data_IF_940734747006
#
_entry.id   IF_940734747006
#
_cell.length_a   1.000
_cell.length_b   1.000
_cell.length_c   1.000
_cell.angle_alpha   90.00
_cell.angle_beta   90.00
_cell.angle_gamma   90.00
#
_symmetry.space_group_name_H-M   'P 1'
#
loop_
_entity.id
_entity.type
_entity.pdbx_description
1 polymer ?
#
# COMPACT_ATOMS: atom_id res chain seq x y z
N UNK A 1 5.79 -24.77 12.97
CA UNK A 1 5.99 -23.94 14.02
C UNK A 1 4.53 -23.28 13.17
N UNK A 2 3.13 -23.11 13.99
CA UNK A 2 1.73 -22.33 13.61
C UNK A 2 2.37 -20.82 14.26
N UNK A 3 2.17 -19.68 13.65
CA UNK A 3 2.62 -18.45 13.80
C UNK A 3 1.47 -17.48 12.98
N UNK A 4 0.95 -16.15 13.82
CA UNK A 4 0.30 -14.78 12.78
C UNK A 4 1.42 -14.62 11.41
N UNK A 5 0.91 -14.26 10.24
CA UNK A 5 2.03 -14.24 9.15
C UNK A 5 2.31 -12.61 9.19
N UNK A 6 1.71 -12.16 9.89
CA UNK A 6 2.27 -10.17 10.33
C UNK A 6 3.58 -9.91 9.82
N UNK A 7 4.08 -10.94 10.19
CA UNK A 7 5.66 -10.33 10.49
C UNK A 7 6.32 -10.69 8.80
N UNK A 8 5.96 -11.40 7.91
CA UNK A 8 6.05 -11.00 6.36
C UNK A 8 6.08 -10.06 5.92
N UNK A 9 5.49 -8.82 6.54
CA UNK A 9 5.49 -7.41 5.57
C UNK A 9 5.62 -6.27 6.84
N UNK A 10 5.20 -6.07 8.19
CA UNK A 10 4.88 -5.57 9.01
C UNK A 10 5.32 -6.06 10.31
N UNK A 11 4.47 -5.16 11.46
CA UNK A 11 4.38 -5.96 13.19
C UNK A 11 5.44 -4.91 13.53
N UNK A 12 4.81 -4.01 14.58
CA UNK A 12 5.41 -2.98 15.30
C UNK A 12 6.39 -4.07 16.22
N UNK A 13 7.49 -3.91 16.41
CA UNK A 13 8.65 -4.48 16.71
C UNK A 13 9.39 -6.00 16.15
N UNK A 14 8.66 -6.05 14.85
CA UNK A 14 9.15 -7.21 14.39
C UNK A 14 10.39 -7.35 13.20
N UNK A 15 10.86 -6.27 12.58
CA UNK A 15 11.59 -6.03 11.99
C UNK A 15 12.57 -6.67 11.75
N UNK A 16 13.92 -7.11 13.25
CA UNK A 16 14.80 -7.86 13.23
C UNK A 16 14.50 -9.13 13.24
N UNK A 17 13.11 -9.56 13.88
CA UNK A 17 12.66 -11.19 13.92
C UNK A 17 12.58 -11.49 12.39
N UNK A 18 11.51 -10.60 11.64
CA UNK A 18 11.37 -10.22 10.01
C UNK A 18 12.71 -9.99 9.04
N UNK A 19 13.78 -9.97 9.69
CA UNK A 19 15.24 -9.71 8.77
C UNK A 19 15.56 -11.34 8.85
N UNK A 20 16.14 -11.72 10.35
CA UNK A 20 16.55 -12.88 10.50
C UNK A 20 15.58 -14.18 9.98
N UNK A 21 14.71 -14.32 9.83
CA UNK A 21 13.24 -15.52 9.76
C UNK A 21 13.86 -15.10 7.75
N UNK A 22 13.62 -14.19 7.08
CA UNK A 22 13.60 -14.03 5.78
C UNK A 22 15.19 -14.21 5.04
N UNK A 23 16.08 -14.01 6.13
CA UNK A 23 17.83 -14.57 5.49
C UNK A 23 17.93 -15.70 5.94
N UNK A 24 17.09 -16.71 6.55
CA UNK A 24 17.19 -17.89 7.55
C UNK A 24 17.03 -19.21 5.91
N UNK A 25 18.01 -19.58 5.47
CA UNK A 25 18.20 -20.32 4.29
C UNK A 25 17.58 -22.18 4.57
N UNK A 26 17.48 -22.14 5.85
CA UNK A 26 17.03 -23.07 6.88
C UNK A 26 15.35 -23.14 6.75
N UNK A 27 14.66 -22.63 6.03
CA UNK A 27 13.35 -22.25 5.91
C UNK A 27 13.20 -22.98 5.12
N UNK A 28 12.11 -24.44 5.05
CA UNK A 28 12.32 -25.40 3.96
C UNK A 28 10.81 -25.35 3.27
N UNK A 29 9.88 -25.21 4.04
CA UNK A 29 8.37 -25.11 3.31
C UNK A 29 7.77 -24.01 4.16
N UNK A 30 6.74 -22.89 3.68
CA UNK A 30 5.72 -22.10 4.36
C UNK A 30 4.54 -22.73 3.82
N UNK A 31 3.41 -22.25 4.29
CA UNK A 31 2.23 -22.49 4.05
C UNK A 31 1.87 -21.38 4.75
N UNK A 32 1.27 -20.62 3.82
CA UNK A 32 0.62 -18.85 3.93
C UNK A 32 -0.83 -19.35 3.84
N UNK A 33 -1.31 -19.12 4.70
CA UNK A 33 -2.86 -18.19 4.58
C UNK A 33 -3.54 -16.99 5.27
N UNK A 34 -3.90 -16.37 4.19
CA UNK A 34 -4.10 -14.76 4.01
C UNK A 34 -5.40 -14.37 4.77
N UNK A 35 -6.31 -15.26 4.67
CA UNK A 35 -6.88 -15.58 5.81
C UNK A 35 -6.80 -16.21 6.40
N UNK A 36 -7.23 -16.25 7.99
CA UNK A 36 -7.12 -17.24 8.95
C UNK A 36 -8.41 -18.28 9.07
N UNK A 37 -9.33 -17.67 8.73
CA UNK A 37 -10.34 -18.67 8.53
C UNK A 37 -10.57 -19.78 7.80
N UNK A 38 -9.67 -19.43 6.78
CA UNK A 38 -9.25 -21.02 5.74
C UNK A 38 -8.48 -21.96 6.78
N UNK A 39 -7.39 -21.84 7.44
CA UNK A 39 -6.97 -22.88 8.31
C UNK A 39 -8.03 -23.10 9.71
N UNK A 40 -8.73 -22.07 10.22
CA UNK A 40 -9.23 -22.42 11.70
C UNK A 40 -10.79 -21.92 11.47
N UNK A 41 -11.44 -22.43 11.29
CA UNK A 41 -13.07 -22.00 10.95
C UNK A 41 -13.17 -20.97 12.28
N UNK A 42 -13.96 -19.55 12.05
CA UNK A 42 -14.38 -18.50 12.95
C UNK A 42 -13.08 -17.99 13.10
N UNK A 43 -11.92 -18.22 13.03
CA UNK A 43 -10.57 -17.29 13.92
C UNK A 43 -10.19 -15.90 12.90
N UNK A 44 -10.57 -15.16 13.18
CA UNK A 44 -9.99 -14.05 12.50
C UNK A 44 -8.63 -13.54 13.13
N UNK A 45 -7.77 -13.26 12.52
CA UNK A 45 -6.38 -12.81 12.72
C UNK A 45 -5.83 -12.06 11.25
N UNK A 46 -5.98 -10.96 11.78
CA UNK A 46 -5.50 -9.57 10.55
C UNK A 46 -4.04 -10.06 10.47
N UNK A 47 -4.04 -10.04 9.06
CA UNK A 47 -2.41 -10.41 8.39
C UNK A 47 -2.66 -11.80 8.15
N UNK A 48 -3.60 -12.86 8.52
CA UNK A 48 -3.62 -14.02 8.47
C UNK A 48 -2.59 -15.19 9.44
N UNK A 49 -2.29 -16.14 9.11
CA UNK A 49 -1.22 -17.33 9.87
C UNK A 49 -0.73 -17.97 8.55
N UNK A 50 0.74 -18.58 9.33
CA UNK A 50 1.57 -18.97 8.48
C UNK A 50 1.78 -20.54 9.31
N UNK A 51 2.27 -21.42 8.63
CA UNK A 51 3.25 -22.48 9.24
C UNK A 51 4.27 -22.84 8.68
N UNK A 52 5.65 -23.22 8.80
CA UNK A 52 6.10 -23.32 8.42
C UNK A 52 7.15 -24.92 8.64
N UNK A 53 7.96 -25.44 8.27
CA UNK A 53 8.89 -26.12 8.43
C UNK A 53 10.15 -25.58 8.27
N UNK A 54 11.02 -25.47 9.05
CA UNK A 54 12.79 -25.05 9.60
C UNK A 54 13.40 -26.37 9.43
N UNK A 55 13.95 -26.60 8.86
CA UNK A 55 14.98 -27.89 8.96
C UNK A 55 16.83 -27.88 8.66
N UNK A 56 17.36 -28.10 9.63
CA UNK A 56 19.02 -27.88 10.08
C UNK A 56 19.75 -27.80 8.86
N UNK A 57 19.61 -29.21 8.22
CA UNK A 57 20.37 -29.72 7.59
C UNK A 57 20.01 -29.11 5.91
N UNK A 58 18.62 -28.63 5.95
CA UNK A 58 18.05 -28.03 4.20
C UNK A 58 18.96 -26.13 4.33
N UNK A 59 19.70 -26.16 3.37
CA UNK A 59 20.66 -24.61 3.00
C UNK A 59 19.63 -24.77 1.26
N UNK A 60 18.81 -23.44 1.32
CA UNK A 60 17.93 -23.04 -0.20
C UNK A 60 17.16 -22.57 -0.20
N UNK A 61 16.75 -22.37 -1.10
CA UNK A 61 15.23 -21.61 -1.30
C UNK A 61 14.10 -22.50 -0.52
N UNK A 62 12.78 -22.20 -0.09
CA UNK A 62 11.58 -21.99 0.25
C UNK A 62 10.74 -22.51 -0.39
N UNK A 63 10.19 -23.59 -0.05
CA UNK A 63 8.61 -24.18 -0.85
C UNK A 63 7.75 -24.13 -0.57
N UNK A 64 6.76 -22.54 -1.13
CA UNK A 64 6.00 -22.13 -0.54
C UNK A 64 4.33 -22.23 -1.50
N UNK A 65 3.48 -22.50 -0.50
CA UNK A 65 2.26 -23.04 -0.40
C UNK A 65 1.11 -21.35 0.02
N UNK A 66 0.56 -21.11 -0.93
CA UNK A 66 -0.85 -20.13 -0.82
C UNK A 66 -1.75 -21.08 -0.23
N UNK A 67 -2.56 -20.60 0.58
CA UNK A 67 -3.71 -20.88 0.60
C UNK A 67 -5.30 -20.37 1.17
N UNK A 68 -6.22 -20.03 -0.38
CA UNK A 68 -6.89 -19.45 -0.26
C UNK A 68 -8.21 -19.83 -0.88
N UNK A 69 -9.42 -19.39 0.21
CA UNK A 69 -10.54 -20.11 -0.23
C UNK A 69 -11.08 -21.83 -0.45
N UNK A 70 -10.41 -22.36 0.28
CA UNK A 70 -10.06 -23.56 0.16
C UNK A 70 -9.14 -24.38 -0.75
N UNK A 71 -8.80 -23.36 -1.96
CA UNK A 71 -7.65 -24.13 -2.77
C UNK A 71 -6.71 -23.91 -2.20
N UNK A 72 -5.33 -24.50 -2.77
CA UNK A 72 -3.79 -24.69 -2.40
C UNK A 72 -3.08 -23.88 -4.16
N UNK A 73 -1.96 -23.14 -4.02
CA UNK A 73 -1.45 -22.64 -4.95
C UNK A 73 -0.40 -23.13 -4.63
N UNK A 74 0.68 -23.42 -5.68
CA UNK A 74 1.92 -23.96 -5.00
C UNK A 74 1.99 -25.54 -5.04
N UNK A 75 3.48 -25.76 -4.76
CA UNK A 75 4.36 -24.97 -4.19
C UNK A 75 5.30 -24.56 -5.24
N UNK A 76 6.03 -23.30 -5.31
CA UNK A 76 6.44 -22.69 -5.66
C UNK A 76 8.06 -22.16 -4.80
N UNK A 77 8.81 -22.89 -5.52
CA UNK A 77 10.10 -23.09 -4.52
C UNK A 77 10.96 -21.74 -5.13
N UNK A 78 11.57 -20.89 -4.59
CA UNK A 78 11.74 -19.13 -4.36
C UNK A 78 12.51 -18.81 -3.10
N UNK A 79 13.88 -17.86 -3.36
CA UNK A 79 14.04 -17.13 -1.77
C UNK A 79 12.83 -17.05 -1.36
N UNK A 80 12.92 -16.22 0.08
CA UNK A 80 11.49 -15.46 0.54
C UNK A 80 11.86 -14.04 0.63
N UNK A 81 13.40 -13.30 0.27
CA UNK A 81 13.51 -12.17 0.09
C UNK A 81 13.86 -12.18 -1.78
N UNK A 82 13.21 -11.32 -2.44
CA UNK A 82 13.45 -10.78 -3.75
C UNK A 82 14.42 -9.62 -4.04
N UNK A 83 15.38 -9.74 -4.79
CA UNK A 83 16.04 -8.64 -4.46
C UNK A 83 15.76 -7.33 -4.87
N UNK A 84 16.31 -6.63 -3.73
CA UNK A 84 15.73 -5.03 -3.11
C UNK A 84 14.60 -5.13 -2.35
N UNK A 85 13.87 -6.42 -2.05
CA UNK A 85 12.72 -6.36 -0.90
C UNK A 85 13.24 -6.35 0.15
N UNK A 86 12.32 -6.13 1.39
CA UNK A 86 12.62 -5.96 3.18
C UNK A 86 11.77 -6.71 3.26
N UNK A 87 11.20 -7.33 2.33
CA UNK A 87 9.48 -8.06 2.78
C UNK A 87 9.24 -9.46 2.07
N UNK A 88 8.05 -10.30 2.77
CA UNK A 88 8.34 -11.36 1.60
C UNK A 88 6.88 -11.33 1.11
N UNK A 89 6.73 -11.24 -0.31
CA UNK A 89 5.78 -11.00 -1.20
C UNK A 89 5.03 -12.57 -0.58
N UNK A 90 4.06 -12.77 -0.10
CA UNK A 90 3.37 -13.39 0.18
C UNK A 90 2.09 -14.04 -1.51
N UNK A 91 2.41 -13.73 -2.71
CA UNK A 91 1.57 -14.23 -3.19
C UNK A 91 2.58 -14.44 -4.44
N UNK A 92 2.59 -15.92 -5.17
CA UNK A 92 3.70 -16.12 -6.28
C UNK A 92 3.39 -15.49 -7.50
N UNK A 93 2.59 -14.82 -8.14
CA UNK A 93 2.02 -14.33 -9.29
C UNK A 93 2.66 -12.75 -8.82
N UNK A 94 2.84 -12.28 -7.70
CA UNK A 94 3.35 -11.13 -7.11
C UNK A 94 4.42 -10.99 -7.23
N UNK A 95 5.36 -11.79 -7.11
CA UNK A 95 6.88 -12.40 -7.09
C UNK A 95 7.04 -11.74 -8.66
N UNK A 96 6.68 -12.24 -9.94
CA UNK A 96 6.83 -12.25 -11.02
C UNK A 96 6.75 -10.92 -11.53
N UNK A 97 5.47 -9.55 -11.01
CA UNK A 97 4.65 -8.49 -11.06
C UNK A 97 5.81 -7.93 -10.66
N UNK A 98 6.56 -8.06 -9.27
CA UNK A 98 7.55 -7.02 -8.30
C UNK A 98 8.89 -6.97 -9.55
N UNK A 99 9.41 -8.39 -9.69
CA UNK A 99 10.25 -8.64 -10.29
C UNK A 99 10.49 -7.59 -11.69
N UNK A 100 9.14 -7.49 -12.84
CA UNK A 100 9.47 -6.67 -14.10
C UNK A 100 9.48 -5.36 -13.47
N UNK A 101 8.44 -4.65 -12.45
CA UNK A 101 8.62 -3.18 -12.17
C UNK A 101 10.12 -2.80 -11.53
N UNK A 102 10.90 -3.97 -10.67
CA UNK A 102 12.07 -3.38 -10.39
C UNK A 102 13.01 -3.60 -11.44
N UNK A 103 13.29 -3.88 -12.10
CA UNK A 103 13.95 -3.92 -13.40
C UNK A 103 13.83 -3.27 -14.41
N UNK A 104 12.90 -1.61 -14.08
CA UNK A 104 12.95 -0.63 -14.64
C UNK A 104 14.08 0.70 -13.55
N UNK A 105 14.13 0.55 -12.48
CA UNK A 105 15.24 1.35 -11.41
C UNK A 105 14.71 2.25 -11.38
N UNK A 106 12.96 2.52 -11.50
CA UNK A 106 12.07 3.87 -11.36
C UNK A 106 12.47 4.23 -9.57
N UNK A 107 12.74 5.54 -9.54
CA UNK A 107 12.23 5.92 -8.31
C UNK A 107 10.89 5.98 -7.97
N UNK A 108 10.56 5.70 -6.31
CA UNK A 108 9.73 5.31 -5.82
C UNK A 108 9.18 6.57 -5.06
N UNK A 109 7.43 6.59 -5.38
CA UNK A 109 6.49 7.03 -4.63
C UNK A 109 6.91 7.35 -3.19
N UNK A 110 7.17 6.34 -2.73
CA UNK A 110 7.81 7.00 -1.37
C UNK A 110 8.76 8.05 -0.99
N UNK A 111 9.10 8.45 -1.80
CA UNK A 111 10.24 9.79 -1.81
C UNK A 111 8.97 10.86 -2.14
N UNK A 112 7.79 10.93 -2.39
CA UNK A 112 6.58 11.96 -1.99
C UNK A 112 5.69 11.60 -1.31
N UNK A 113 5.92 10.79 -0.59
CA UNK A 113 4.52 10.47 0.34
C UNK A 113 5.30 10.72 1.58
N UNK A 114 4.50 11.39 2.45
CA UNK A 114 4.47 11.93 3.74
C UNK A 114 4.81 10.70 4.94
N UNK A 115 5.81 11.29 6.00
CA UNK A 115 5.73 10.58 6.86
C UNK A 115 3.89 10.90 7.86
N UNK A 116 3.53 9.55 8.93
CA UNK A 116 2.47 10.35 10.05
C UNK A 116 2.81 11.67 10.37
N UNK A 117 1.44 12.07 10.50
CA UNK A 117 1.07 13.46 10.89
C UNK A 117 2.02 14.14 10.13
N UNK A 118 0.83 14.98 8.77
CA UNK A 118 2.22 15.15 7.82
C UNK A 118 2.41 16.72 8.63
N UNK A 119 1.68 17.25 9.29
CA UNK A 119 1.15 18.64 9.48
C UNK A 119 1.26 18.77 11.25
N UNK A 120 1.65 17.99 11.82
CA UNK A 120 2.05 17.61 13.61
C UNK A 120 0.38 17.22 13.98
N UNK A 121 -0.47 17.54 13.14
CA UNK A 121 -1.88 17.54 14.13
C UNK A 121 -2.32 15.97 14.30
N UNK A 122 -2.53 16.43 15.18
CA UNK A 122 -3.21 14.45 15.84
C UNK A 122 -4.71 14.41 15.23
N UNK A 123 -4.97 13.01 15.82
CA UNK A 123 -6.58 12.60 15.36
C UNK A 123 -7.63 13.90 16.26
N UNK A 124 -7.04 13.88 17.37
CA UNK A 124 -8.09 14.29 18.33
C UNK A 124 -7.92 16.28 18.34
N UNK A 125 -7.44 16.73 17.02
CA UNK A 125 -6.92 17.87 16.76
C UNK A 125 -8.75 18.35 16.31
N UNK A 126 -8.72 19.76 16.76
CA UNK A 126 -10.51 20.52 16.47
C UNK A 126 -10.28 21.39 16.14
N UNK A 127 -9.63 22.63 14.74
CA UNK A 127 -9.65 23.73 14.86
C UNK A 127 -11.39 24.42 15.31
N UNK A 128 -11.35 25.17 14.53
CA UNK A 128 -12.72 26.18 14.48
C UNK A 128 -13.34 26.06 13.72
N UNK A 129 -14.91 26.05 13.69
CA UNK A 129 -16.01 25.79 12.72
C UNK A 129 -16.47 26.80 12.09
N UNK A 130 -15.83 28.13 11.92
CA UNK A 130 -15.82 29.22 11.18
C UNK A 130 -14.15 29.50 10.71
N UNK A 131 -14.52 29.46 9.58
CA UNK A 131 -13.53 30.31 8.91
C UNK A 131 -13.30 31.87 9.48
N UNK A 132 -11.77 32.19 9.70
CA UNK A 132 -11.22 33.47 9.73
C UNK A 132 -10.18 33.90 8.64
N UNK A 133 -10.36 35.20 8.67
CA UNK A 133 -9.47 36.08 7.29
C UNK A 133 -8.03 35.21 8.10
N UNK A 134 -7.35 34.14 7.14
CA UNK A 134 -5.98 34.21 6.80
C UNK A 134 -5.64 32.60 7.66
N UNK A 135 -7.27 32.00 7.77
CA UNK A 135 -7.30 30.91 8.02
C UNK A 135 -7.25 29.20 7.01
N UNK A 136 -5.86 28.87 7.68
CA UNK A 136 -6.09 27.69 6.96
C UNK A 136 -7.19 26.06 7.08
N UNK A 137 -7.80 25.54 5.61
CA UNK A 137 -8.91 24.82 6.01
C UNK A 137 -7.76 23.34 6.38
N UNK A 138 -8.36 22.87 7.66
CA UNK A 138 -7.66 21.84 7.58
C UNK A 138 -8.47 20.14 7.64
N UNK A 139 -8.11 19.74 7.03
CA UNK A 139 -9.06 18.06 6.90
C UNK A 139 -8.78 17.25 8.22
N UNK A 140 -9.58 16.61 8.89
CA UNK A 140 -9.94 16.60 9.77
C UNK A 140 -10.58 14.95 10.35
N UNK A 141 -10.50 14.52 11.40
CA UNK A 141 -11.54 12.93 11.74
C UNK A 141 -12.65 13.79 11.56
N UNK A 142 -13.49 13.18 10.96
CA UNK A 142 -15.23 13.51 10.81
C UNK A 142 -15.34 14.94 10.00
N UNK A 143 -14.36 15.61 9.40
CA UNK A 143 -14.88 16.92 8.80
C UNK A 143 -14.30 17.45 8.53
N UNK A 144 -14.05 18.94 8.53
CA UNK A 144 -13.06 20.12 8.18
C UNK A 144 -13.31 21.11 9.38
N UNK A 145 -11.99 21.66 9.51
CA UNK A 145 -11.95 23.16 10.61
C UNK A 145 -11.17 23.74 9.69
N UNK A 146 -10.65 24.87 10.42
CA UNK A 146 -9.73 25.65 10.27
C UNK A 146 -8.87 26.38 11.81
N UNK A 147 -7.53 26.50 11.19
CA UNK A 147 -6.76 26.78 12.12
C UNK A 147 -6.12 28.41 11.42
N UNK A 148 -5.36 29.00 12.79
CA UNK A 148 -3.94 29.74 12.49
C UNK A 148 -3.15 28.86 11.85
N UNK A 149 -2.11 29.46 11.02
CA UNK A 149 -0.96 29.10 10.40
C UNK A 149 -0.13 28.96 11.60
N UNK A 150 -0.25 29.36 12.48
CA UNK A 150 1.04 29.42 13.93
C UNK A 150 0.78 28.17 14.64
N UNK A 151 -0.73 27.67 14.40
CA UNK A 151 -1.09 26.48 15.47
C UNK A 151 -1.11 24.98 14.52
N UNK A 152 -0.18 25.63 13.35
CA UNK A 152 -0.17 24.36 12.81
C UNK A 152 1.67 24.38 12.71
N UNK A 153 2.39 22.84 13.63
CA UNK A 153 3.57 22.33 13.89
C UNK A 153 4.69 22.35 13.28
N UNK A 154 4.00 21.59 11.79
CA UNK A 154 5.10 21.05 10.71
C UNK A 154 4.86 21.56 9.06
N UNK A 155 5.58 21.37 8.59
CA UNK A 155 5.47 21.60 7.50
C UNK A 155 4.56 22.49 6.60
N UNK A 156 4.86 23.72 7.17
CA UNK A 156 3.89 24.70 6.86
C UNK A 156 4.15 25.39 5.59
N UNK A 157 5.44 25.19 4.88
CA UNK A 157 5.55 25.23 3.10
C UNK A 157 4.64 24.50 2.15
N UNK A 158 4.40 23.26 2.71
CA UNK A 158 2.92 22.91 1.90
C UNK A 158 1.54 23.13 1.95
N UNK A 159 1.40 24.54 3.10
CA UNK A 159 0.33 24.67 2.99
C UNK A 159 -0.75 25.19 1.89
N UNK A 160 0.86 26.31 1.25
CA UNK A 160 0.87 27.21 -0.01
C UNK A 160 0.78 25.87 -1.39
N UNK A 161 0.75 25.03 -1.27
CA UNK A 161 1.13 24.01 -2.52
C UNK A 161 -0.36 23.04 -2.64
N UNK A 162 0.17 22.52 -4.02
CA UNK A 162 -0.66 21.27 -4.58
C UNK A 162 -0.38 20.71 -3.54
N UNK A 163 -1.25 19.20 -3.34
CA UNK A 163 -0.90 18.07 -2.81
C UNK A 163 -2.22 17.02 -2.70
N UNK A 164 -1.79 16.30 -2.83
CA UNK A 164 -3.36 15.09 -2.34
C UNK A 164 -3.09 14.57 -0.97
N UNK A 165 -4.43 14.47 -0.56
CA UNK A 165 -4.31 13.78 1.15
C UNK A 165 -5.21 12.27 0.43
N UNK A 166 -4.50 11.10 1.45
CA UNK A 166 -4.98 10.12 1.21
C UNK A 166 -5.67 9.66 2.59
N UNK A 167 -6.29 9.26 2.83
CA UNK A 167 -7.05 8.25 4.16
C UNK A 167 -5.92 7.35 4.44
N UNK A 168 -5.70 7.85 5.54
CA UNK A 168 -4.57 6.78 6.84
C UNK A 168 -4.72 5.26 6.76
N UNK A 169 -6.40 5.69 7.00
CA UNK A 169 -6.91 3.96 7.59
C UNK A 169 -7.87 3.95 6.18
N UNK A 170 -8.00 2.50 5.77
CA UNK A 170 -8.82 2.47 4.70
C UNK A 170 -9.57 0.77 5.30
N UNK A 171 -10.49 1.13 4.89
CA UNK A 171 -11.45 -0.43 5.11
C UNK A 171 -11.16 -1.67 4.70
N UNK A 172 -11.09 -2.78 5.54
CA UNK A 172 -11.13 -3.54 5.14
C UNK A 172 -9.66 -4.44 3.98
N UNK A 173 -8.86 -4.97 5.05
CA UNK A 173 -7.38 -5.88 4.74
C UNK A 173 -8.46 -7.16 4.78
N UNK A 174 -9.93 -7.28 5.11
CA UNK A 174 -10.10 -8.54 5.30
C UNK A 174 -11.22 -8.96 4.20
N UNK A 175 -11.86 -7.74 3.17
CA UNK A 175 -12.63 -8.24 2.46
C UNK A 175 -11.76 -7.96 1.14
N UNK A 176 -12.12 -9.34 0.04
CA UNK A 176 -11.60 -9.71 -0.81
C UNK A 176 -12.81 -9.43 -1.96
N UNK A 177 -12.54 -8.88 -3.38
CA UNK A 177 -10.71 -7.74 -3.73
C UNK A 177 -10.65 -6.81 -2.70
N UNK A 178 -9.16 -6.67 -2.70
CA UNK A 178 -9.14 -5.76 -1.74
C UNK A 178 -9.04 -4.03 -1.86
N UNK A 179 -9.40 -3.48 -0.99
CA UNK A 179 -9.44 -1.54 -1.71
C UNK A 179 -8.30 -0.94 -1.52
N UNK A 180 -7.06 -1.73 -1.00
CA UNK A 180 -6.01 -1.17 -0.22
C UNK A 180 -5.59 0.06 0.27
N UNK A 181 -6.65 1.39 -0.62
CA UNK A 181 -6.19 2.20 -0.32
C UNK A 181 -7.79 3.11 -0.25
N UNK A 182 -7.51 4.00 0.84
CA UNK A 182 -8.85 4.76 1.18
C UNK A 182 -8.78 5.96 -0.41
N UNK A 183 -9.96 6.50 -0.67
CA UNK A 183 -10.07 7.48 -1.91
C UNK A 183 -9.17 8.87 -1.68
N UNK A 184 -8.33 9.22 -2.83
CA UNK A 184 -7.62 10.32 -2.57
C UNK A 184 -8.17 11.45 -3.29
N UNK A 185 -7.89 13.06 -2.58
CA UNK A 185 -8.35 14.15 -2.94
C UNK A 185 -7.38 15.07 -3.09
N UNK A 186 -7.60 16.18 -3.99
CA UNK A 186 -6.70 17.22 -4.25
C UNK A 186 -6.86 17.88 -2.87
N UNK A 187 -5.80 18.46 -2.37
CA UNK A 187 -5.49 19.44 -1.26
C UNK A 187 -4.64 20.71 -2.22
N UNK A 188 -5.95 21.30 -2.16
CA UNK A 188 -5.76 23.20 -3.18
C UNK A 188 -4.75 24.03 -2.08
N UNK A 189 -3.71 24.77 -2.60
CA UNK A 189 -3.42 25.70 -1.35
C UNK A 189 -4.21 26.33 -0.36
N UNK A 190 -3.20 26.43 1.03
CA UNK A 190 -4.54 26.76 1.97
C UNK A 190 -4.98 26.04 2.70
N UNK A 191 -4.15 24.58 2.41
CA UNK A 191 -4.93 23.25 3.68
C UNK A 191 -3.45 22.99 4.04
N UNK A 192 -4.05 21.99 5.02
CA UNK A 192 -3.59 20.68 5.55
C UNK A 192 -4.74 19.69 6.07
N UNK A 193 -4.07 19.07 6.72
CA UNK A 193 -4.67 17.46 7.36
C UNK A 193 -4.28 17.25 8.82
N UNK A 194 -5.14 16.82 9.65
CA UNK A 194 -4.63 16.33 10.65
C UNK A 194 -4.16 14.68 10.65
N UNK A 195 -3.48 14.19 11.45
CA UNK A 195 -3.12 12.28 11.43
C UNK A 195 -3.70 11.65 10.24
N UNK A 196 -5.18 12.01 10.28
CA UNK A 196 -6.63 10.92 9.89
C UNK A 196 -5.70 10.74 8.37
N UNK A 197 -4.68 11.73 7.71
CA UNK A 197 -4.87 12.12 6.28
C UNK A 197 -2.90 11.59 6.56
N UNK A 198 -2.50 11.33 4.85
CA UNK A 198 -0.83 11.57 4.79
C UNK A 198 -1.36 12.52 3.27
N UNK A 199 -0.28 12.60 3.27
CA UNK A 199 0.16 13.42 2.17
C UNK A 199 1.13 13.09 1.36
N UNK A 200 0.61 13.44 -0.61
CA UNK A 200 1.78 12.89 -1.27
C UNK A 200 1.91 14.00 -1.91
N UNK A 201 2.97 14.70 -2.52
CA UNK A 201 3.72 15.81 -2.78
C UNK A 201 4.57 16.53 -2.17
N UNK A 202 5.02 17.44 -2.43
CA UNK A 202 4.18 18.60 -3.60
C UNK A 202 4.30 18.80 -4.80
N UNK A 203 3.07 19.30 -5.35
CA UNK A 203 3.07 19.23 -7.10
C UNK A 203 2.57 21.09 -7.59
N UNK A 204 3.23 20.97 -8.48
CA UNK A 204 2.94 22.22 -9.40
C UNK A 204 1.34 23.06 -9.55
N UNK A 205 0.73 21.80 -9.71
CA UNK A 205 -0.32 22.40 -10.42
C UNK A 205 -1.38 21.27 -10.05
N UNK A 206 -2.94 21.99 -9.80
CA UNK A 206 -4.45 21.14 -10.03
C UNK A 206 -4.23 19.98 -10.77
N UNK A 207 -3.69 19.78 -12.13
CA UNK A 207 -4.31 19.02 -12.91
C UNK A 207 -3.11 18.00 -13.13
N UNK A 208 -1.39 18.42 -12.93
CA UNK A 208 -1.20 17.23 -12.15
C UNK A 208 -0.90 16.51 -10.58
N UNK A 209 -1.59 16.76 -10.30
CA UNK A 209 -2.47 16.28 -8.53
C UNK A 209 -3.58 14.91 -9.88
N UNK A 210 -4.52 15.98 -10.57
CA UNK A 210 -5.33 14.65 -11.41
C UNK A 210 -5.00 13.78 -11.68
N UNK A 211 -4.01 13.91 -12.66
CA UNK A 211 -3.16 12.95 -13.60
C UNK A 211 -2.60 11.82 -12.12
N UNK A 212 -1.83 12.29 -11.19
CA UNK A 212 -1.45 11.31 -9.99
C UNK A 212 -2.96 10.75 -9.59
N UNK A 213 -3.60 11.08 -9.15
CA UNK A 213 -4.78 10.67 -8.78
C UNK A 213 -5.58 9.98 -9.57
N UNK A 214 -5.51 9.33 -11.25
CA UNK A 214 -5.95 8.42 -11.82
C UNK A 214 -4.73 7.43 -11.99
N UNK A 215 -3.68 7.72 -11.63
CA UNK A 215 -2.54 6.47 -11.37
C UNK A 215 -2.24 5.77 -9.89
N UNK A 216 -3.10 6.65 -9.05
CA UNK A 216 -3.17 6.00 -7.55
C UNK A 216 -4.54 4.82 -7.76
N UNK A 217 -5.56 5.24 -9.03
CA UNK A 217 -7.06 4.58 -8.97
C UNK A 217 -6.46 3.08 -9.54
N UNK A 218 -5.24 3.38 -10.10
CA UNK A 218 -5.17 1.95 -11.21
C UNK A 218 -5.17 0.47 -9.80
N UNK A 219 -5.55 -0.46 -10.45
CA UNK A 219 -5.31 -1.78 -10.34
C UNK A 219 -3.72 -2.27 -9.46
N UNK A 220 -2.90 -1.68 -10.87
CA UNK A 220 -1.40 -1.95 -10.92
C UNK A 220 -0.78 -1.48 -9.62
N UNK A 221 -1.07 -0.19 -9.48
CA UNK A 221 -0.41 0.61 -8.68
C UNK A 221 -1.09 0.18 -7.05
N UNK A 222 -1.90 -0.31 -7.48
CA UNK A 222 -2.65 -0.91 -5.68
C UNK A 222 -2.07 -2.14 -5.34
N UNK A 223 -2.07 -3.23 -6.60
CA UNK A 223 -1.10 -4.44 -6.14
C UNK A 223 0.52 -4.10 -5.70
N UNK A 224 1.25 -3.25 -6.50
CA UNK A 224 2.46 -3.13 -5.68
C UNK A 224 2.18 -2.55 -4.33
N UNK A 225 1.43 -1.78 -3.74
CA UNK A 225 1.05 -1.09 -2.09
C UNK A 225 0.89 -2.17 -1.56
N UNK A 226 -0.19 -3.43 -1.91
CA UNK A 226 -0.32 -4.44 -1.60
C UNK A 226 0.35 -5.47 -0.98
N UNK A 227 1.91 -5.47 -1.47
CA UNK A 227 2.58 -6.40 -1.18
C UNK A 227 3.21 -6.05 0.15
N UNK A 228 2.99 -4.86 0.62
CA UNK A 228 3.87 -4.27 1.70
C UNK A 228 2.68 -4.28 3.11
N UNK A 229 1.00 -3.88 2.44
CA UNK A 229 0.17 -4.03 3.41
C UNK A 229 -0.38 -5.31 4.16
N UNK A 230 -0.15 -5.04 5.28
CA UNK A 230 -0.85 -6.06 6.07
C UNK A 230 -1.17 -5.50 7.39
N UNK A 231 -1.79 -4.36 7.29
CA UNK A 231 -2.74 -3.48 8.37
C UNK A 231 -3.42 -2.75 7.47
N UNK A 232 -4.68 -2.27 8.44
CA UNK A 232 -5.41 -1.25 7.90
C UNK A 232 -4.66 0.12 7.40
N UNK A 233 -3.77 0.54 8.21
CA UNK A 233 -3.03 1.58 8.01
C UNK A 233 -2.24 1.89 6.73
N UNK A 234 -2.42 2.85 6.41
CA UNK A 234 -1.73 3.38 4.79
C UNK A 234 -0.70 4.53 5.55
N UNK A 235 0.37 4.03 5.12
CA UNK A 235 2.06 4.58 5.53
C UNK A 235 2.96 4.70 4.41
N UNK A 236 3.83 5.47 4.58
CA UNK A 236 5.00 5.85 3.60
C UNK A 236 5.36 4.39 2.70
N UNK A 237 5.79 3.25 4.06
CA UNK A 237 6.27 1.90 2.88
C UNK A 237 5.51 1.55 2.15
N UNK A 238 3.90 1.75 2.26
CA UNK A 238 3.78 1.16 1.41
C UNK A 238 3.81 1.37 0.27
N UNK A 239 4.73 2.48 -0.40
CA UNK A 239 4.75 3.37 -1.89
C UNK A 239 6.18 2.62 -1.90
N UNK A 240 6.90 2.09 -1.32
CA UNK A 240 8.48 1.71 -1.67
C UNK A 240 8.49 1.05 -2.69
N UNK A 241 7.33 0.11 -3.27
CA UNK A 241 7.20 -0.68 -4.17
C UNK A 241 6.85 -0.18 -5.36
N UNK A 242 6.42 1.05 -5.15
CA UNK A 242 5.12 1.76 -6.37
C UNK A 242 6.43 3.31 -6.84
N UNK A 243 6.73 2.55 -8.35
CA UNK A 243 7.41 3.84 -9.29
C UNK A 243 6.44 4.87 -9.13
N UNK A 244 7.43 5.98 -9.49
CA UNK A 244 7.12 7.22 -9.73
C UNK A 244 6.82 7.44 -11.26
N UNK A 245 5.66 7.71 -11.62
CA UNK A 245 5.23 7.86 -13.20
C UNK A 245 5.45 9.93 -13.74
N UNK A 246 5.48 9.39 -15.11
CA UNK A 246 5.77 11.11 -15.88
C UNK A 246 4.22 11.26 -15.23
N UNK A 247 3.46 12.27 -14.55
CA UNK A 247 2.75 13.04 -14.47
C UNK A 247 2.20 13.84 -15.07
N UNK A 248 2.76 14.28 -16.14
CA UNK A 248 2.38 15.00 -17.33
C UNK A 248 0.75 14.15 -17.83
N UNK A 249 0.86 13.38 -17.69
CA UNK A 249 -0.76 12.82 -18.68
C UNK A 249 -1.34 11.84 -17.26
N UNK A 250 -2.21 11.72 -17.23
CA UNK A 250 -3.15 10.79 -16.54
C UNK A 250 -3.21 8.79 -17.16
N UNK A 251 -2.61 8.20 -15.68
CA UNK A 251 -2.77 6.69 -16.22
C UNK A 251 -3.59 5.79 -16.09
N UNK A 252 -3.49 4.82 -17.02
CA UNK A 252 -4.67 3.65 -16.68
C UNK A 252 -3.75 2.39 -16.87
N UNK A 253 -4.65 1.33 -16.74
CA UNK A 253 -3.72 0.10 -16.02
C UNK A 253 -3.59 -0.31 -17.38
N UNK A 254 -4.04 -0.52 -18.62
CA UNK A 254 -3.39 -1.11 -19.80
C UNK A 254 -2.30 -0.31 -20.42
N UNK A 255 -2.22 1.27 -20.09
CA UNK A 255 -0.53 1.72 -20.63
C UNK A 255 0.20 1.34 -19.18
N UNK A 256 -0.10 0.91 -17.94
CA UNK A 256 0.79 0.60 -17.34
C UNK A 256 1.58 -0.92 -17.46
N UNK A 257 0.40 -1.57 -17.55
CA UNK A 257 0.74 -3.20 -17.91
C UNK A 257 1.48 -3.39 -19.04
N UNK A 258 1.45 -2.37 -20.76
CA UNK A 258 1.97 -2.47 -21.32
C UNK A 258 3.30 -1.68 -21.36
N UNK A 259 3.71 -0.54 -20.64
CA UNK A 259 5.00 -0.48 -19.92
C UNK A 259 5.92 -1.28 -18.98
N UNK A 260 5.24 -2.64 -18.09
CA UNK A 260 5.93 -3.52 -17.68
C UNK A 260 6.02 -4.88 -17.99
N UNK A 261 5.15 -5.00 -18.87
CA UNK A 261 5.13 -6.41 -19.44
C UNK A 261 4.14 -7.28 -18.78
N UNK A 262 3.34 -6.85 -18.51
CA UNK A 262 2.46 -7.97 -17.65
C UNK A 262 1.45 -8.82 -18.62
N UNK A 263 1.67 -9.77 -18.09
CA UNK A 263 0.64 -11.34 -18.55
C UNK A 263 -0.79 -10.97 -18.82
N UNK A 264 -1.62 -11.68 -19.25
CA UNK A 264 -2.94 -12.10 -18.98
C UNK A 264 -2.73 -12.56 -17.76
N UNK A 265 -2.09 -13.90 -17.16
CA UNK A 265 -1.81 -14.23 -16.10
C UNK A 265 -1.98 -13.19 -15.04
N UNK A 266 -1.34 -12.24 -14.95
CA UNK A 266 -1.09 -11.66 -14.05
C UNK A 266 -1.72 -10.47 -14.00
N UNK A 267 -2.79 -10.03 -14.83
CA UNK A 267 -3.91 -9.33 -15.17
C UNK A 267 -4.43 -10.34 -14.37
N UNK A 268 -4.97 -11.08 -14.92
CA UNK A 268 -6.20 -12.25 -13.85
C UNK A 268 -6.07 -11.95 -12.56
N UNK A 269 -4.76 -12.35 -11.72
CA UNK A 269 -4.47 -12.14 -10.39
C UNK A 269 -4.64 -10.86 -10.02
N UNK A 270 -4.09 -9.71 -10.78
CA UNK A 270 -4.35 -8.03 -9.82
C UNK A 270 -5.90 -8.10 -10.08
N UNK A 271 -6.66 -8.59 -11.32
CA UNK A 271 -7.83 -8.10 -11.57
C UNK A 271 -8.80 -9.10 -9.98
N UNK A 272 -8.29 -10.21 -9.34
CA UNK A 272 -8.77 -11.30 -8.94
C UNK A 272 -8.83 -10.46 -7.35
N UNK A 273 -7.16 -9.69 -7.10
CA UNK A 273 -6.72 -9.14 -5.86
C UNK A 273 -7.71 -7.90 -5.10
N UNK A 274 -7.61 -7.03 -6.50
CA UNK A 274 -8.06 -5.20 -6.56
C UNK A 274 -9.36 -5.09 -6.97
N UNK A 275 -10.10 -4.79 -5.81
CA UNK A 275 -11.64 -3.83 -6.39
C UNK A 275 -11.42 -2.29 -7.39
N UNK A 276 -12.49 -2.29 -8.14
CA UNK A 276 -12.40 -1.22 -8.59
C UNK A 276 -12.44 -0.02 -7.47
N UNK A 277 -11.44 0.92 -8.05
CA UNK A 277 -11.91 2.07 -6.70
C UNK A 277 -12.59 3.12 -7.21
N UNK A 278 -14.18 3.53 -6.34
CA UNK A 278 -14.97 4.84 -7.05
C UNK A 278 -14.64 5.63 -7.23
N UNK A 279 -15.07 5.77 -8.66
CA UNK A 279 -14.75 7.17 -9.62
C UNK A 279 -14.01 6.66 -10.74
N UNK A 280 -13.34 5.18 -10.71
CA UNK A 280 -13.06 5.00 -12.44
C UNK A 280 -14.79 4.65 -12.68
N UNK A 281 -14.65 4.99 -14.29
CA UNK A 281 -15.87 5.21 -15.01
C UNK A 281 -15.89 3.44 -15.71
N UNK A 282 -17.10 2.89 -15.64
CA UNK A 282 -16.79 1.43 -16.29
C UNK A 282 -16.80 1.36 -17.54
N UNK A 283 -16.42 2.63 -18.53
CA UNK A 283 -15.84 2.81 -19.86
C UNK A 283 -13.91 2.62 -19.88
N UNK A 284 -13.42 2.58 -18.93
CA UNK A 284 -12.36 2.86 -18.93
C UNK A 284 -11.80 1.32 -18.67
N UNK A 285 -12.57 0.39 -18.15
CA UNK A 285 -12.57 -1.44 -17.77
C UNK A 285 -12.32 -1.99 -19.39
N UNK A 286 -12.64 -1.40 -20.49
CA UNK A 286 -12.51 -2.10 -22.16
C UNK A 286 -12.23 -1.49 -23.49
N UNK A 287 -10.72 -0.52 -22.75
CA UNK A 287 -10.67 -0.28 -24.36
C UNK A 287 -9.05 -0.76 -23.98
#
# INVERSE_FOLDING_TARGET
MIVPARWFAGGKGLDAFRDEMLHDTSLRVIHDYPNADDCFSGVQIKGGITYFLWDRDHKGDCSVYTHQNGEITGPVTRPLLEPGCDTFIRYNEGVTIYRKVIEHHEPTMERIVSSRKPFGLSTTFHGRKTAQHGDVKVFENQGVSYARRSEIPSNTELIDQYKIFIPRSSSGSDAFPHPILGKPFIGKPGTACSETYIVIGPFENEDVCKNVITYIHTKFMRTLAMFKKVTQSTTKALYTFVPIQDFTHGWTDSMLYEKYGITDEEITFIDSMIQPMEGESKEDAYV
#
